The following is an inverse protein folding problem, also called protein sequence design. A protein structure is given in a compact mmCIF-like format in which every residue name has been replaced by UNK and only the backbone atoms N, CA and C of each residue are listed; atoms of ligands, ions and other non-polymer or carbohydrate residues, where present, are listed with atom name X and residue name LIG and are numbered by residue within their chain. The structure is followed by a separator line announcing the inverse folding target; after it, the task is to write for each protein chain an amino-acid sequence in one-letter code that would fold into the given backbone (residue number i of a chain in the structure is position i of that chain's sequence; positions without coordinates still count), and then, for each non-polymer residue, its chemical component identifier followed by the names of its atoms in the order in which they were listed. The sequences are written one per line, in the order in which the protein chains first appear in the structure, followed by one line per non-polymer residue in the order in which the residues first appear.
data_IF_299539032069
#
_entry.id   IF_299539032069
#
_cell.length_a   1.000
_cell.length_b   1.000
_cell.length_c   1.000
_cell.angle_alpha   90.00
_cell.angle_beta   90.00
_cell.angle_gamma   90.00
#
_symmetry.space_group_name_H-M   'P 1'
#
loop_
_entity.id
_entity.type
_entity.pdbx_description
1 polymer ?
#
# COMPACT_ATOMS: atom_id res chain seq x y z
N UNK A 1 4.28 9.11 11.60
CA UNK A 1 5.47 8.40 10.35
C UNK A 1 5.93 8.50 9.60
N UNK A 2 5.07 8.70 8.23
CA UNK A 2 5.88 9.19 7.06
C UNK A 2 6.91 10.59 7.08
N UNK A 3 6.66 11.37 7.96
CA UNK A 3 7.38 12.36 8.54
C UNK A 3 9.03 11.90 9.01
N UNK A 4 9.18 11.02 9.35
CA UNK A 4 11.11 10.31 9.68
C UNK A 4 11.72 9.66 8.15
N UNK A 5 11.26 9.57 7.44
CA UNK A 5 11.93 8.75 6.37
C UNK A 5 12.75 10.08 5.30
N UNK A 6 14.10 9.89 5.38
CA UNK A 6 14.81 10.76 4.92
C UNK A 6 14.26 10.60 3.27
N UNK A 7 13.67 11.87 2.77
CA UNK A 7 13.29 12.06 1.35
C UNK A 7 14.57 13.17 0.52
N UNK A 8 14.93 12.54 -0.52
CA UNK A 8 15.79 13.44 -1.29
C UNK A 8 15.54 14.51 -1.55
N UNK A 9 16.64 15.40 -1.79
CA UNK A 9 16.05 16.73 -2.30
C UNK A 9 15.74 17.07 -3.47
N UNK A 10 14.02 17.59 -3.25
CA UNK A 10 13.28 17.87 -3.98
C UNK A 10 11.97 16.78 -4.15
N UNK A 11 11.82 15.76 -3.16
CA UNK A 11 10.84 15.28 -2.54
C UNK A 11 10.13 15.73 -1.85
N UNK A 12 8.61 15.67 -1.64
CA UNK A 12 7.56 15.90 -0.90
C UNK A 12 6.96 15.12 -0.15
N UNK A 13 6.63 15.01 1.33
CA UNK A 13 5.36 13.94 2.10
C UNK A 13 4.21 14.88 2.22
N UNK A 14 3.02 14.31 1.18
CA UNK A 14 2.03 14.82 1.14
C UNK A 14 0.91 14.30 1.55
N UNK A 15 0.02 14.73 2.39
CA UNK A 15 -1.01 14.02 2.72
C UNK A 15 -2.46 13.89 2.03
N UNK A 16 -3.23 12.76 1.78
CA UNK A 16 -4.29 13.06 0.74
C UNK A 16 -5.39 12.54 1.51
N UNK A 17 -5.90 13.43 2.38
CA UNK A 17 -7.53 13.23 3.24
C UNK A 17 -8.74 14.26 3.27
N UNK A 18 -10.05 13.84 3.43
CA UNK A 18 -11.14 14.61 3.31
C UNK A 18 -11.18 14.88 4.84
N UNK A 19 -10.54 14.96 5.51
CA UNK A 19 -10.74 14.90 7.12
C UNK A 19 -9.87 15.44 7.62
N UNK A 20 -10.25 16.74 8.39
CA UNK A 20 -9.42 17.72 8.96
C UNK A 20 -8.92 17.85 10.06
N UNK A 21 -9.84 16.71 10.67
CA UNK A 21 -9.37 16.05 11.86
C UNK A 21 -7.57 15.71 11.94
N UNK A 22 -7.83 14.64 10.87
CA UNK A 22 -6.60 13.62 9.91
C UNK A 22 -5.68 15.02 9.68
N UNK A 23 -5.88 15.82 8.67
CA UNK A 23 -5.19 16.72 8.73
C UNK A 23 -3.93 17.90 9.23
N UNK A 24 -4.90 17.88 10.51
CA UNK A 24 -4.62 18.76 11.96
C UNK A 24 -3.62 18.14 12.63
N UNK A 25 -3.96 17.22 12.63
CA UNK A 25 -2.54 15.64 13.40
C UNK A 25 -1.51 15.84 12.15
N UNK A 26 -1.67 15.59 10.81
CA UNK A 26 -0.64 15.10 10.32
C UNK A 26 0.17 16.20 10.27
N UNK A 27 -0.09 17.15 10.32
CA UNK A 27 0.44 18.83 9.93
C UNK A 27 1.45 18.88 10.84
N UNK A 28 0.62 18.76 12.40
CA UNK A 28 1.88 18.59 13.73
C UNK A 28 3.21 17.33 13.60
N UNK A 29 3.12 16.41 12.44
CA UNK A 29 4.04 16.26 12.86
C UNK A 29 4.80 15.87 11.33
N UNK A 30 4.59 17.31 10.88
CA UNK A 30 5.60 17.91 9.62
C UNK A 30 5.08 17.44 8.63
N UNK A 31 3.65 16.74 8.30
CA UNK A 31 3.34 16.52 6.74
C UNK A 31 2.63 17.28 6.05
N UNK A 32 2.84 17.69 4.78
CA UNK A 32 2.21 18.75 4.08
C UNK A 32 0.37 18.39 3.80
N UNK A 33 0.02 19.01 3.64
CA UNK A 33 -1.41 18.94 3.52
C UNK A 33 -1.62 20.33 2.41
N UNK A 34 -1.63 20.11 1.31
CA UNK A 34 -1.94 21.22 0.39
C UNK A 34 -3.17 21.42 -0.19
N UNK A 35 -4.43 20.37 -0.04
CA UNK A 35 -5.01 20.36 -0.27
C UNK A 35 -6.01 19.78 0.57
N UNK A 36 -7.78 19.80 1.04
CA UNK A 36 -8.69 18.49 0.93
C UNK A 36 -9.21 17.52 0.10
N UNK A 37 -9.08 16.25 0.09
CA UNK A 37 -9.43 15.36 -0.89
C UNK A 37 -10.97 15.56 -1.04
N UNK A 38 -11.15 15.84 -2.04
CA UNK A 38 -12.85 16.07 -2.55
C UNK A 38 -13.65 15.10 -2.37
N UNK A 39 -15.07 14.89 -1.60
CA UNK A 39 -15.33 14.07 -1.15
C UNK A 39 -16.37 12.38 -1.81
N UNK A 40 -16.57 13.16 -3.27
CA UNK A 40 -17.02 11.82 -4.24
C UNK A 40 -15.45 10.80 -4.60
N UNK A 41 -14.28 11.47 -3.88
CA UNK A 41 -13.07 10.87 -3.69
C UNK A 41 -12.75 10.20 -2.55
N UNK A 42 -13.40 9.99 -1.62
CA UNK A 42 -13.37 9.41 -0.20
C UNK A 42 -14.20 8.82 -0.05
N UNK A 43 -15.61 8.42 -0.83
CA UNK A 43 -16.91 7.18 -0.78
C UNK A 43 -16.18 5.84 -0.75
N UNK A 44 -16.85 4.89 -0.08
CA UNK A 44 -16.48 3.30 -0.13
C UNK A 44 -16.55 2.83 -2.07
N UNK A 45 -17.08 3.49 -2.91
CA UNK A 45 -16.95 3.06 -3.89
C UNK A 45 -15.58 4.06 -4.98
N UNK A 46 -15.20 4.90 -3.84
CA UNK A 46 -14.16 5.36 -4.58
C UNK A 46 -13.08 4.88 -5.13
N UNK A 47 -12.15 4.41 -6.47
CA UNK A 47 -11.65 3.49 -6.36
C UNK A 47 -9.79 4.49 -6.35
N UNK A 48 -9.21 3.86 -5.43
CA UNK A 48 -7.90 4.37 -5.10
C UNK A 48 -6.75 5.30 -5.87
N UNK A 49 -7.09 4.58 -7.54
CA UNK A 49 -6.54 4.98 -8.65
C UNK A 49 -6.86 6.44 -8.74
N UNK A 50 -8.32 6.58 -8.93
CA UNK A 50 -8.76 8.15 -9.23
C UNK A 50 -8.51 8.71 -8.10
N UNK A 51 -8.08 8.67 -7.45
CA UNK A 51 -7.67 9.83 -5.63
C UNK A 51 -6.09 9.73 -6.01
N UNK A 52 -5.20 8.89 -6.74
CA UNK A 52 -3.84 9.14 -7.41
C UNK A 52 -3.37 10.25 -8.79
N UNK A 53 -4.52 9.80 -9.17
CA UNK A 53 -4.61 11.03 -10.48
C UNK A 53 -4.53 12.31 -10.54
N UNK A 54 -6.23 12.53 -9.47
CA UNK A 54 -6.38 13.21 -9.24
C UNK A 54 -5.36 14.12 -8.33
N UNK A 55 -4.79 13.60 -6.87
CA UNK A 55 -3.58 14.19 -6.07
C UNK A 55 -2.59 14.98 -7.14
N UNK A 56 -1.93 13.22 -8.28
CA UNK A 56 -0.60 14.10 -9.06
C UNK A 56 -1.03 15.10 -10.38
N UNK A 57 -2.58 15.27 -10.61
CA UNK A 57 -2.67 16.42 -11.59
C UNK A 57 -2.90 17.70 -10.52
N UNK A 58 -3.40 17.88 -9.81
CA UNK A 58 -3.51 19.12 -8.51
C UNK A 58 -1.84 19.26 -8.44
N UNK A 59 -1.17 18.44 -8.23
CA UNK A 59 0.27 18.72 -7.48
C UNK A 59 1.12 19.23 -8.88
N UNK A 60 1.47 18.41 -10.09
CA UNK A 60 1.80 18.88 -11.18
C UNK A 60 1.29 20.72 -11.91
N UNK A 61 -0.02 21.08 -11.36
CA UNK A 61 -0.87 22.38 -11.52
C UNK A 61 0.07 23.02 -10.94
N UNK A 62 -0.01 22.65 -9.07
CA UNK A 62 0.35 23.69 -8.70
C UNK A 62 1.88 23.91 -8.59
N UNK A 63 2.69 23.04 -8.46
CA UNK A 63 4.67 23.27 -9.02
C UNK A 63 4.77 23.40 -10.76
N UNK A 64 3.79 23.05 -11.11
CA UNK A 64 4.29 23.45 -12.51
C UNK A 64 5.52 22.25 -13.42
N UNK A 65 5.53 21.40 -12.60
CA UNK A 65 5.89 20.21 -12.89
C UNK A 65 6.24 18.89 -13.01
N UNK A 66 6.22 18.05 -13.78
CA UNK A 66 5.49 16.70 -14.38
C UNK A 66 6.47 15.94 -13.05
N UNK A 67 5.57 14.93 -12.21
CA UNK A 67 5.41 14.00 -11.73
C UNK A 67 5.87 12.56 -12.25
N UNK A 68 7.02 12.12 -12.43
CA UNK A 68 7.15 10.81 -13.01
C UNK A 68 6.62 9.19 -12.32
N UNK A 69 7.40 9.64 -10.90
CA UNK A 69 7.15 8.71 -10.20
C UNK A 69 6.68 8.85 -8.70
N UNK A 70 5.53 7.97 -8.18
CA UNK A 70 5.31 8.27 -6.16
C UNK A 70 5.58 7.48 -6.08
N UNK A 71 5.33 7.23 -4.37
CA UNK A 71 5.11 6.38 -3.55
C UNK A 71 3.47 6.69 -3.18
N UNK A 72 2.75 5.33 -2.39
CA UNK A 72 2.00 5.73 -1.68
C UNK A 72 2.28 4.25 -0.45
N UNK A 73 1.73 5.42 0.77
CA UNK A 73 2.14 5.08 2.19
C UNK A 73 1.14 4.35 2.79
N UNK A 74 0.71 3.57 3.03
CA UNK A 74 -0.80 3.70 4.00
C UNK A 74 -0.67 3.62 5.41
N UNK A 75 -1.21 4.39 6.00
CA UNK A 75 -1.58 5.14 7.32
C UNK A 75 -1.79 3.80 8.36
N UNK A 76 -2.81 2.86 8.02
CA UNK A 76 -3.27 1.66 8.39
C UNK A 76 -1.70 0.20 8.58
N UNK A 77 -0.76 0.50 7.84
CA UNK A 77 0.29 -0.27 7.78
C UNK A 77 1.01 0.39 8.81
N UNK A 78 1.22 0.82 9.94
CA UNK A 78 2.01 0.92 10.75
C UNK A 78 3.66 0.34 11.08
N UNK A 79 3.85 -0.41 10.93
CA UNK A 79 4.42 -1.51 11.29
C UNK A 79 5.90 -1.58 9.97
N UNK A 80 5.86 -0.84 8.90
CA UNK A 80 6.56 -0.77 8.05
C UNK A 80 7.81 0.47 8.91
N UNK A 81 9.30 -0.03 8.70
CA UNK A 81 10.58 0.25 8.51
C UNK A 81 11.09 1.29 7.56
N UNK A 82 11.65 2.10 7.78
CA UNK A 82 12.44 2.92 7.25
C UNK A 82 13.29 2.24 5.75
N UNK A 83 14.27 1.35 6.63
CA UNK A 83 14.59 0.24 5.54
C UNK A 83 13.57 -0.20 4.52
N UNK A 84 12.60 -0.68 4.60
CA UNK A 84 11.59 -1.17 3.76
C UNK A 84 11.28 -0.03 2.68
N UNK A 85 10.99 1.62 2.83
CA UNK A 85 10.86 2.27 1.75
C UNK A 85 12.31 2.24 0.98
N UNK A 86 13.93 2.29 1.54
CA UNK A 86 14.96 2.64 0.80
C UNK A 86 15.44 1.08 -0.03
N UNK A 87 14.32 0.13 0.66
CA UNK A 87 14.91 -1.22 -0.42
C UNK A 87 13.92 -1.53 -1.35
N UNK A 88 12.45 -0.78 -1.21
CA UNK A 88 11.21 -0.96 -2.28
C UNK A 88 12.13 -0.22 -3.62
N UNK A 89 12.90 1.14 -2.76
CA UNK A 89 12.83 2.20 -3.96
C UNK A 89 13.89 1.34 -4.62
N UNK A 90 14.90 1.00 -4.05
CA UNK A 90 16.07 0.12 -5.08
C UNK A 90 15.52 -0.19 -5.79
N UNK A 91 14.95 -1.34 -5.64
CA UNK A 91 14.39 -2.32 -6.39
C UNK A 91 13.78 -1.67 -7.72
N UNK A 92 12.96 -0.50 -7.25
CA UNK A 92 11.95 0.69 -8.21
C UNK A 92 13.45 1.01 -9.41
N UNK A 93 14.18 1.68 -9.00
CA UNK A 93 15.47 2.27 -9.63
C UNK A 93 15.91 1.43 -10.63
N UNK A 94 16.68 -0.02 -9.50
CA UNK A 94 17.75 -0.57 -10.61
C UNK A 94 16.82 -1.65 -11.36
N UNK A 95 16.02 -1.87 -11.29
CA UNK A 95 14.95 -2.77 -12.43
C UNK A 95 14.36 -2.03 -13.15
N UNK A 96 14.77 -0.40 -13.13
CA UNK A 96 13.72 0.53 -14.05
C UNK A 96 12.15 0.39 -13.62
N UNK A 97 11.84 -0.42 -12.50
CA UNK A 97 10.44 -0.67 -12.76
C UNK A 97 9.23 -0.48 -13.09
N UNK A 98 7.63 -0.54 -13.33
CA UNK A 98 6.78 0.30 -13.63
C UNK A 98 6.15 0.02 -12.34
N UNK A 99 6.03 -0.72 -11.21
CA UNK A 99 5.76 -0.84 -10.04
C UNK A 99 6.72 -1.20 -9.29
N UNK A 100 6.74 -1.38 -7.89
CA UNK A 100 7.08 -2.24 -7.25
C UNK A 100 5.99 -1.77 -5.83
N UNK A 101 5.40 -3.02 -5.32
CA UNK A 101 4.21 -3.50 -4.47
C UNK A 101 4.89 -4.01 -3.22
N UNK A 102 4.58 -3.49 -1.99
CA UNK A 102 5.00 -4.26 -0.76
C UNK A 102 4.09 -5.75 -0.87
N UNK A 103 4.59 -7.00 -1.07
CA UNK A 103 3.72 -7.91 -0.43
C UNK A 103 4.13 -9.22 0.90
N UNK A 104 3.03 -9.58 1.58
CA UNK A 104 3.68 -10.69 2.71
C UNK A 104 2.65 -12.20 2.07
N UNK A 105 3.97 -13.16 3.18
CA UNK A 105 3.43 -14.28 2.47
C UNK A 105 1.98 -14.73 3.24
N UNK A 106 0.91 -15.75 2.39
CA UNK A 106 -0.51 -16.14 3.10
C UNK A 106 -0.07 -16.90 3.69
N UNK A 107 -0.79 -17.46 5.00
CA UNK A 107 -0.64 -17.89 5.95
C UNK A 107 -0.95 -19.30 5.40
N UNK A 108 -2.20 -19.74 4.24
CA UNK A 108 -2.72 -20.63 4.16
C UNK A 108 -2.48 -20.90 2.77
N UNK A 109 -2.53 -22.17 2.14
CA UNK A 109 -2.67 -22.34 0.23
C UNK A 109 -3.31 -21.65 -0.21
N UNK A 110 -3.41 -21.27 -1.18
CA UNK A 110 -4.65 -20.59 -2.04
C UNK A 110 -5.26 -20.93 -1.95
N UNK A 111 -5.02 -23.13 -2.36
CA UNK A 111 -5.97 -23.85 -2.78
C UNK A 111 -6.94 -24.51 -1.56
N UNK A 112 -6.81 -24.07 -0.90
CA UNK A 112 -7.37 -24.38 1.12
C UNK A 112 -8.86 -23.22 0.99
N UNK A 113 -8.47 -22.15 0.04
CA UNK A 113 -9.81 -20.98 0.17
C UNK A 113 -11.03 -21.38 -0.36
N UNK A 114 -12.14 -21.33 0.10
CA UNK A 114 -13.31 -21.33 -0.22
C UNK A 114 -14.30 -20.39 -0.48
N UNK A 115 -14.57 -20.15 -1.69
CA UNK A 115 -16.19 -19.51 -1.72
C UNK A 115 -17.40 -20.12 -0.96
N UNK A 116 -17.48 -19.13 0.14
CA UNK A 116 -19.13 -19.92 0.97
C UNK A 116 -20.42 -19.18 0.16
N UNK A 117 -21.31 -19.98 -0.25
CA UNK A 117 -22.53 -19.47 -0.35
C UNK A 117 -23.39 -19.73 0.65
N UNK A 118 -24.71 -18.51 0.24
CA UNK A 118 -25.50 -18.12 1.72
C UNK A 118 -26.03 -19.61 1.87
N UNK A 119 -26.03 -20.64 1.87
CA UNK A 119 -26.51 -21.78 2.22
C UNK A 119 -25.79 -22.52 2.93
N UNK A 120 -24.57 -21.93 2.98
CA UNK A 120 -23.47 -22.69 3.68
C UNK A 120 -22.35 -23.75 2.54
N UNK A 121 -23.46 -23.69 1.22
CA UNK A 121 -22.48 -24.94 0.46
C UNK A 121 -20.80 -23.85 0.09
N UNK A 122 -20.16 -24.87 -0.36
CA UNK A 122 -18.59 -23.94 -0.74
C UNK A 122 -18.47 -24.69 -1.90
N UNK A 123 -17.24 -23.13 -2.73
CA UNK A 123 -16.45 -24.20 -3.74
C UNK A 123 -15.52 -23.73 -4.03
N UNK A 124 -14.29 -24.32 -4.17
CA UNK A 124 -13.04 -24.00 -4.59
C UNK A 124 -12.40 -22.69 -5.57
N UNK A 125 -11.95 -21.93 -4.64
CA UNK A 125 -11.21 -20.59 -5.55
C UNK A 125 -10.58 -21.00 -6.45
N UNK A 126 -9.52 -21.94 -6.63
CA UNK A 126 -8.88 -22.26 -7.96
C UNK A 126 -8.67 -24.16 -8.08
N UNK A 127 -8.84 -24.10 -9.39
CA UNK A 127 -8.67 -25.88 -9.75
C UNK A 127 -7.19 -26.18 -8.94
N UNK A 128 -7.06 -26.55 -7.92
CA UNK A 128 -6.13 -27.04 -7.70
C UNK A 128 -6.36 -28.48 -7.05
N UNK A 129 -4.98 -29.57 -7.03
CA UNK A 129 -5.26 -30.44 -6.40
C UNK A 129 -4.99 -30.18 -4.61
N UNK A 130 -5.32 -30.84 -4.18
CA UNK A 130 -5.05 -31.21 -2.37
C UNK A 130 -3.77 -31.68 -2.43
N UNK A 131 -2.94 -30.57 -2.03
CA UNK A 131 -1.55 -30.92 -1.79
C UNK A 131 -0.87 -30.87 -0.19
N UNK A 132 -0.31 -31.34 0.17
CA UNK A 132 0.34 -30.45 1.89
C UNK A 132 1.01 -29.76 1.21
N UNK A 133 0.71 -28.58 2.83
CA UNK A 133 1.31 -27.38 2.59
C UNK A 133 2.96 -27.21 2.10
N UNK A 134 3.63 -28.29 2.47
CA UNK A 134 5.17 -28.26 2.38
C UNK A 134 5.10 -28.41 0.55
N UNK A 135 4.06 -28.99 0.07
CA UNK A 135 4.34 -29.54 -1.67
C UNK A 135 3.89 -28.00 -2.42
N UNK A 136 3.25 -26.83 -1.91
CA UNK A 136 2.64 -26.06 -2.11
C UNK A 136 3.21 -24.71 -2.78
N UNK A 137 3.05 -24.09 -3.72
CA UNK A 137 3.59 -23.09 -4.24
C UNK A 137 3.65 -21.83 -2.88
N UNK A 138 4.25 -21.32 -2.48
CA UNK A 138 4.19 -19.86 -1.47
C UNK A 138 3.12 -18.53 -2.54
N UNK A 139 1.97 -18.26 -1.84
CA UNK A 139 1.41 -17.20 -2.34
C UNK A 139 1.40 -16.06 -1.40
N UNK A 140 1.33 -14.73 -2.09
CA UNK A 140 1.61 -13.37 -1.43
C UNK A 140 0.65 -12.50 -1.79
N UNK A 141 0.07 -11.98 -0.93
CA UNK A 141 -0.53 -10.76 -1.01
C UNK A 141 -0.64 -9.48 -0.66
N UNK A 142 -0.99 -8.36 -1.32
CA UNK A 142 -0.57 -6.67 -0.95
C UNK A 142 -0.91 -6.51 0.20
N UNK A 143 -0.08 -5.81 1.50
CA UNK A 143 -0.37 -5.36 2.50
C UNK A 143 -0.16 -4.09 2.87
N UNK A 144 -0.41 -3.43 1.79
CA UNK A 144 -0.87 -1.58 2.41
C UNK A 144 0.29 -0.99 2.64
N UNK A 145 1.49 -1.75 2.77
CA UNK A 145 2.57 -0.71 3.63
C UNK A 145 2.95 -0.01 2.71
N UNK A 146 3.78 -0.22 1.07
CA UNK A 146 4.38 0.23 0.05
C UNK A 146 4.06 -0.01 -1.24
N UNK A 147 3.60 1.20 -1.77
CA UNK A 147 3.23 1.12 -3.42
C UNK A 147 4.31 1.94 -4.23
N UNK A 148 4.97 1.79 -5.12
CA UNK A 148 5.55 2.63 -5.94
C UNK A 148 4.82 2.35 -7.41
N UNK A 149 5.22 3.87 -8.16
CA UNK A 149 4.59 3.33 -9.10
C UNK A 149 4.79 4.58 -10.07
N UNK A 150 5.36 4.48 -11.68
CA UNK A 150 5.26 5.22 -12.65
C UNK A 150 4.44 6.13 -12.33
N UNK A 151 4.16 7.73 -12.89
CA UNK A 151 2.70 8.02 -12.97
C UNK A 151 2.13 7.38 -14.56
N UNK A 152 2.79 7.33 -15.65
CA UNK A 152 2.56 6.58 -16.97
C UNK A 152 1.51 5.26 -16.70
N UNK A 153 2.30 4.53 -15.49
CA UNK A 153 0.97 3.43 -15.16
C UNK A 153 0.11 3.62 -14.45
N UNK A 154 -0.14 4.48 -13.66
CA UNK A 154 -1.37 5.08 -13.01
C UNK A 154 -2.20 6.05 -14.04
N UNK A 155 -1.56 6.36 -14.97
CA UNK A 155 -2.52 7.50 -15.85
C UNK A 155 -3.11 6.40 -16.62
N UNK A 156 -2.59 4.90 -17.51
CA UNK A 156 -3.25 4.11 -17.96
C UNK A 156 -4.11 3.58 -17.41
N UNK A 157 -4.32 3.72 -16.11
CA UNK A 157 -5.14 2.91 -14.95
C UNK A 157 -5.16 1.83 -14.48
N UNK A 158 -3.42 1.27 -15.12
CA UNK A 158 -3.54 0.23 -14.22
C UNK A 158 -2.30 0.33 -13.30
N UNK A 159 -2.32 -1.01 -12.46
CA UNK A 159 -1.30 -1.00 -10.93
C UNK A 159 -0.20 -2.19 -10.87
N UNK A 160 -0.07 -2.89 -12.36
CA UNK A 160 0.78 -3.48 -12.65
C UNK A 160 1.01 -3.60 -14.29
N UNK A 161 2.61 -4.45 -14.59
CA UNK A 161 2.75 -4.14 -15.95
C UNK A 161 3.75 -5.50 -15.92
N UNK A 162 4.18 -5.95 -16.97
CA UNK A 162 5.28 -7.02 -17.02
C UNK A 162 6.64 -6.83 -16.37
N UNK A 163 6.77 -5.02 -15.85
CA UNK A 163 7.98 -4.83 -15.23
C UNK A 163 7.73 -4.05 -14.31
N UNK A 164 6.56 -5.23 -13.39
CA UNK A 164 6.55 -4.98 -11.60
C UNK A 164 7.07 -6.06 -10.51
N UNK A 165 7.57 -5.22 -9.58
CA UNK A 165 8.46 -6.04 -8.88
C UNK A 165 7.50 -6.16 -7.37
N UNK A 166 7.54 -7.62 -6.36
CA UNK A 166 7.21 -7.34 -5.36
C UNK A 166 9.01 -7.35 -4.15
N UNK A 167 8.59 -6.52 -3.01
CA UNK A 167 9.40 -5.96 -1.96
C UNK A 167 8.38 -7.06 -0.90
N UNK A 168 9.04 -7.80 -0.39
CA UNK A 168 8.45 -8.55 0.85
C UNK A 168 8.55 -8.40 2.20
N UNK A 169 7.73 -8.14 2.58
CA UNK A 169 7.63 -7.61 4.09
C UNK A 169 6.92 -8.87 4.98
N UNK A 170 7.88 -9.35 6.43
CA UNK A 170 7.23 -10.35 7.05
C UNK A 170 6.04 -10.00 7.85
N UNK A 171 5.09 -11.52 8.13
CA UNK A 171 4.12 -10.66 8.52
C UNK A 171 3.58 -10.25 9.91
N UNK A 172 4.62 -10.32 10.83
CA UNK A 172 4.32 -9.45 12.04
C UNK A 172 4.77 -8.51 12.14
N UNK A 173 5.40 -7.60 10.21
CA UNK A 173 5.27 -6.25 10.22
C UNK A 173 4.17 -5.93 9.06
N UNK A 174 3.21 -6.53 8.37
CA UNK A 174 1.72 -6.56 7.56
C UNK A 174 0.90 -6.66 7.82
N UNK A 175 0.12 -6.01 9.42
CA UNK A 175 -0.22 -5.78 9.83
C UNK A 175 -1.77 -4.67 9.07
N UNK A 176 -2.52 -4.77 8.76
CA UNK A 176 -3.49 -3.79 8.10
C UNK A 176 -4.44 -3.65 9.21
N UNK A 177 -4.42 -2.14 9.70
CA UNK A 177 -5.73 -1.58 10.35
C UNK A 177 -6.78 -1.21 10.35
N UNK A 178 -7.75 -2.40 10.03
CA UNK A 178 -8.91 -1.99 9.57
C UNK A 178 -9.60 -2.14 11.01
N UNK A 179 -9.57 -2.22 12.07
CA UNK A 179 -10.27 -2.93 13.12
C UNK A 179 -9.61 -2.18 14.29
N UNK A 180 -10.94 -1.58 15.69
CA UNK A 180 -9.54 -1.66 17.11
C UNK A 180 -8.88 -2.75 17.13
N UNK A 181 -9.41 -4.13 17.14
CA UNK A 181 -8.34 -5.26 17.17
C UNK A 181 -7.15 -5.49 16.25
N UNK A 182 -7.03 -4.73 14.97
CA UNK A 182 -5.63 -4.93 14.55
C UNK A 182 -5.16 -4.20 15.15
N UNK A 183 -5.53 -2.62 15.60
CA UNK A 183 -5.01 -1.19 16.33
C UNK A 183 -4.05 -2.08 17.17
N UNK A 184 -4.99 -2.72 18.36
CA UNK A 184 -4.16 -3.64 19.35
C UNK A 184 -2.96 -4.66 19.14
N UNK A 185 -3.40 -5.52 18.25
CA UNK A 185 -2.29 -6.30 18.17
C UNK A 185 -1.54 -5.71 17.14
N UNK A 186 -1.37 -4.77 16.41
CA UNK A 186 -0.30 -4.19 15.91
C UNK A 186 0.82 -3.19 17.15
N UNK A 187 0.34 -2.81 18.36
CA UNK A 187 0.52 -2.24 19.09
C UNK A 187 1.27 -3.61 20.17
N UNK A 188 0.64 -4.03 20.11
CA UNK A 188 1.87 -5.85 21.22
C UNK A 188 2.57 -6.01 19.95
N UNK A 189 2.72 -6.04 18.65
CA UNK A 189 3.99 -6.34 17.93
C UNK A 189 5.12 -5.53 18.01
N UNK A 190 4.54 -3.93 17.79
CA UNK A 190 5.47 -2.95 18.21
C UNK A 190 6.46 -3.32 19.43
N UNK A 191 5.58 -3.46 20.25
CA UNK A 191 6.19 -3.77 21.67
C UNK A 191 7.27 -4.80 22.19
N UNK A 192 6.66 -5.72 20.67
CA UNK A 192 8.08 -6.97 20.87
C UNK A 192 9.28 -6.29 20.11
N UNK A 193 9.17 -5.70 19.28
CA UNK A 193 10.17 -5.34 18.66
C UNK A 193 11.01 -3.91 18.95
N UNK A 194 10.67 -3.62 19.89
CA UNK A 194 11.42 -1.95 20.55
C UNK A 194 12.95 -2.43 21.42
#
# INVERSE_FOLDING_TARGET
VAASFPVNEGDEVILSTDDKEIESIAIQYGVKSPFLRPPELATDDALAIDTYIYTIDLLEKMHKNKIDSFMVLQPTSPLRLSRDIDEAYKIFTEKHADSVISYTEEAHPLAWHKIIEKDGSFSNISEGKLMNRQATQKTYYPNGAIYIFKTSLIRNRQYYSKNSFAYIIPRNRSVDIDTIDDLKYAEFLKSQNG
#
